data_IF_485136986214
#
_entry.id   IF_485136986214
#
_cell.length_a   1.000
_cell.length_b   1.000
_cell.length_c   1.000
_cell.angle_alpha   90.00
_cell.angle_beta   90.00
_cell.angle_gamma   90.00
#
_symmetry.space_group_name_H-M   'P 1'
#
loop_
_entity.id
_entity.type
_entity.pdbx_description
1 polymer ?
#
# COMPACT_ATOMS: atom_id res chain seq x y z
N UNK A 1 12.38 -16.89 -1.26
CA UNK A 1 11.53 -16.15 -1.33
C UNK A 1 11.43 -14.94 -0.29
N UNK A 2 12.01 -13.21 -0.44
CA UNK A 2 12.32 -12.25 0.41
C UNK A 2 10.81 -12.05 1.51
N UNK A 3 9.56 -12.69 0.77
CA UNK A 3 8.28 -12.34 1.48
C UNK A 3 8.02 -11.06 1.30
N UNK A 4 8.79 -10.16 0.28
CA UNK A 4 7.97 -9.17 -0.06
C UNK A 4 7.59 -9.14 -1.77
N UNK A 5 6.82 -8.19 -2.38
CA UNK A 5 6.47 -8.03 -3.67
C UNK A 5 7.02 -8.00 -4.46
N UNK A 6 8.75 -7.64 -4.09
CA UNK A 6 9.84 -8.08 -5.25
C UNK A 6 10.00 -9.18 -5.44
N UNK A 7 9.65 -10.32 -4.69
CA UNK A 7 9.82 -11.64 -5.48
C UNK A 7 8.57 -11.90 -6.62
N UNK A 8 7.74 -10.83 -7.04
CA UNK A 8 7.36 -10.99 -8.34
C UNK A 8 8.20 -10.51 -8.88
N UNK A 9 9.32 -11.64 -10.27
CA UNK A 9 9.99 -11.24 -11.40
C UNK A 9 9.73 -9.75 -11.73
N UNK A 10 11.31 -8.84 -12.05
CA UNK A 10 10.48 -7.11 -12.52
C UNK A 10 9.99 -6.16 -11.95
N UNK A 11 9.54 -6.62 -10.90
CA UNK A 11 9.44 -5.85 -9.73
C UNK A 11 10.35 -5.01 -8.56
N UNK A 12 10.47 -3.93 -8.46
CA UNK A 12 11.30 -2.87 -7.85
C UNK A 12 10.64 -1.89 -6.99
N UNK A 13 10.89 -1.57 -5.49
CA UNK A 13 10.38 -0.59 -4.57
C UNK A 13 11.45 0.25 -3.88
N UNK A 14 11.27 1.29 -3.78
CA UNK A 14 12.21 2.26 -3.27
C UNK A 14 11.31 2.78 -2.21
N UNK A 15 11.42 3.58 -1.28
CA UNK A 15 11.30 4.49 -0.64
C UNK A 15 12.00 5.41 -0.17
N UNK A 16 11.20 7.21 0.14
CA UNK A 16 11.60 8.14 0.77
C UNK A 16 10.99 8.74 1.74
N UNK A 17 11.35 9.34 2.51
CA UNK A 17 10.38 10.05 3.41
C UNK A 17 11.36 11.45 4.22
N UNK A 18 9.98 12.18 4.58
CA UNK A 18 10.54 13.25 5.69
C UNK A 18 10.22 13.17 7.01
N UNK A 19 11.39 12.86 7.91
CA UNK A 19 10.94 12.53 9.48
C UNK A 19 11.10 13.95 9.97
N UNK A 20 11.03 15.16 9.58
CA UNK A 20 10.59 16.28 10.30
C UNK A 20 8.72 16.76 9.81
N UNK A 21 8.83 16.10 8.72
CA UNK A 21 7.39 16.79 8.15
C UNK A 21 6.33 15.49 8.29
N UNK A 22 7.06 14.46 8.61
CA UNK A 22 6.42 12.80 9.05
C UNK A 22 5.32 12.17 8.30
N UNK A 23 6.25 12.40 7.02
CA UNK A 23 5.56 11.65 5.63
C UNK A 23 6.24 11.10 4.60
N UNK A 24 6.35 10.11 3.71
CA UNK A 24 6.98 9.66 2.80
C UNK A 24 6.07 9.66 1.57
N UNK A 25 6.94 9.06 0.81
CA UNK A 25 6.73 8.16 -0.72
C UNK A 25 7.45 6.68 -0.76
N UNK A 26 6.19 5.55 -1.41
CA UNK A 26 6.31 4.58 -2.05
C UNK A 26 6.52 4.76 -3.37
N UNK A 27 7.55 3.69 -4.34
CA UNK A 27 7.83 3.95 -5.79
C UNK A 27 7.89 2.33 -6.10
N UNK A 28 6.75 1.82 -6.74
CA UNK A 28 7.12 0.14 -7.30
C UNK A 28 7.29 0.48 -8.84
N UNK A 29 8.39 0.30 -9.44
CA UNK A 29 9.14 0.28 -10.80
C UNK A 29 8.49 -1.38 -11.48
N UNK A 30 7.98 -1.17 -12.30
CA UNK A 30 8.27 -2.47 -13.27
C UNK A 30 9.32 -2.04 -14.03
N UNK A 31 10.08 -2.81 -14.17
CA UNK A 31 11.05 -2.86 -15.17
C UNK A 31 10.99 -2.96 -16.59
N UNK A 32 10.21 -3.65 -17.40
CA UNK A 32 9.37 -4.03 -18.48
C UNK A 32 8.08 -2.98 -19.10
N UNK A 33 7.81 -2.72 -18.14
CA UNK A 33 6.07 -2.33 -17.85
C UNK A 33 5.45 -3.30 -17.19
N UNK A 34 3.82 -3.32 -17.07
CA UNK A 34 3.28 -4.48 -16.61
C UNK A 34 1.71 -3.75 -17.01
N UNK A 35 1.01 -4.57 -17.22
CA UNK A 35 -0.82 -4.41 -17.64
C UNK A 35 -1.32 -4.45 -16.15
N UNK A 36 -2.18 -3.53 -15.84
CA UNK A 36 -2.32 -2.89 -14.62
C UNK A 36 -3.64 -2.26 -14.64
N UNK A 37 -4.81 -2.55 -13.64
CA UNK A 37 -5.63 -1.93 -13.30
C UNK A 37 -5.92 -1.78 -11.63
N UNK A 38 -7.18 -0.77 -11.71
CA UNK A 38 -7.70 -0.67 -10.14
C UNK A 38 -8.61 -1.03 -9.49
N UNK A 39 -8.98 -1.46 -8.54
CA UNK A 39 -10.32 -1.13 -7.59
C UNK A 39 -10.43 -0.05 -6.23
N UNK A 40 -10.94 0.84 -6.63
CA UNK A 40 -11.06 1.94 -5.39
C UNK A 40 -12.83 1.77 -4.53
N UNK A 41 -12.90 1.39 -3.39
CA UNK A 41 -14.25 0.78 -3.55
C UNK A 41 -14.11 1.84 -1.37
N UNK A 42 -13.28 2.53 -1.21
CA UNK A 42 -13.05 3.74 0.08
C UNK A 42 -14.34 5.05 -0.96
N UNK A 43 -14.73 5.44 0.22
CA UNK A 43 -15.66 6.93 -0.62
C UNK A 43 -14.98 7.45 -0.66
N UNK A 44 -13.81 8.46 0.22
CA UNK A 44 -12.83 9.39 -0.60
C UNK A 44 -11.77 9.17 -0.91
N UNK A 45 -11.41 8.56 -2.18
CA UNK A 45 -10.05 8.54 -2.74
C UNK A 45 -9.49 9.72 -3.44
N UNK A 46 -7.81 9.36 -3.49
CA UNK A 46 -7.12 10.48 -4.12
C UNK A 46 -6.47 9.38 -4.75
N UNK A 47 -6.07 9.43 -6.25
CA UNK A 47 -5.76 8.94 -7.26
C UNK A 47 -5.14 10.13 -8.44
N UNK A 48 -4.26 9.66 -9.06
CA UNK A 48 -3.99 9.92 -10.47
C UNK A 48 -3.81 9.06 -11.78
N UNK A 49 -4.35 8.99 -12.49
CA UNK A 49 -4.21 8.62 -13.65
C UNK A 49 -5.11 7.23 -13.73
N UNK A 50 -6.38 7.34 -12.22
CA UNK A 50 -6.77 5.84 -12.00
C UNK A 50 -7.73 5.35 -13.04
N UNK A 51 -8.45 6.60 -13.70
CA UNK A 51 -9.35 6.36 -14.72
C UNK A 51 -8.51 5.68 -16.13
N UNK A 52 -7.45 5.87 -15.91
CA UNK A 52 -6.68 4.96 -17.52
C UNK A 52 -6.85 3.58 -17.18
N UNK A 53 -6.55 3.02 -16.26
CA UNK A 53 -6.22 1.85 -15.92
C UNK A 53 -7.91 1.16 -16.43
N UNK A 54 -8.87 1.83 -16.49
CA UNK A 54 -10.30 1.23 -16.21
C UNK A 54 -9.81 -0.09 -17.95
N UNK A 55 -10.81 -1.18 -17.75
CA UNK A 55 -10.96 -1.73 -18.68
C UNK A 55 -10.38 -1.56 -19.82
N UNK A 56 -12.01 -0.38 -20.08
CA UNK A 56 -11.87 -0.38 -21.59
C UNK A 56 -11.33 1.05 -22.13
N UNK A 57 -10.08 1.71 -20.96
CA UNK A 57 -9.21 2.83 -21.89
C UNK A 57 -7.86 2.11 -22.55
N UNK A 58 -7.47 2.88 -23.51
CA UNK A 58 -7.18 2.77 -24.46
C UNK A 58 -5.25 3.16 -23.57
N UNK A 59 -4.46 1.93 -23.61
CA UNK A 59 -3.04 1.84 -22.81
C UNK A 59 -2.97 1.01 -21.88
N UNK A 60 -2.16 0.01 -22.45
CA UNK A 60 -1.82 -1.82 -22.13
C UNK A 60 -1.06 -1.46 -20.77
N UNK A 61 0.03 -0.85 -20.62
CA UNK A 61 1.36 -1.01 -19.96
C UNK A 61 1.05 -0.05 -18.51
N UNK A 62 1.54 0.17 -17.59
CA UNK A 62 2.02 0.81 -16.70
C UNK A 62 3.88 0.94 -16.31
N UNK A 63 4.63 1.73 -16.19
CA UNK A 63 5.97 1.98 -15.54
C UNK A 63 6.32 2.02 -14.13
N UNK A 64 5.15 2.55 -13.54
CA UNK A 64 5.24 2.53 -12.40
C UNK A 64 3.98 2.69 -11.40
N UNK A 65 4.17 1.99 -10.05
CA UNK A 65 2.51 2.66 -9.19
C UNK A 65 3.67 3.52 -8.22
N UNK A 66 2.76 4.62 -7.60
CA UNK A 66 3.38 5.50 -6.43
C UNK A 66 2.13 5.16 -5.28
N UNK A 67 2.27 5.39 -4.57
CA UNK A 67 2.08 5.19 -3.00
C UNK A 67 2.93 6.38 -2.23
N UNK A 68 1.74 7.21 -1.75
CA UNK A 68 2.05 8.50 -0.96
C UNK A 68 1.86 8.92 0.37
N UNK A 69 2.03 9.61 1.33
CA UNK A 69 1.08 10.39 2.47
C UNK A 69 0.70 11.82 1.21
N UNK A 70 0.42 12.84 2.49
CA UNK A 70 -0.12 14.14 1.90
C UNK A 70 -1.00 14.62 1.52
N UNK A 71 -1.92 13.73 1.11
CA UNK A 71 -3.21 13.90 0.90
C UNK A 71 -3.13 14.29 -0.64
N UNK A 72 -3.86 15.55 -1.11
CA UNK A 72 -3.80 15.95 -2.06
C UNK A 72 -2.42 16.65 -3.17
N UNK A 73 -1.87 16.95 -1.59
CA UNK A 73 -0.33 17.47 -1.99
C UNK A 73 0.75 16.56 -2.14
N UNK A 74 0.42 14.95 -1.82
CA UNK A 74 1.28 13.87 -2.55
C UNK A 74 1.14 13.49 -3.60
N UNK A 75 -0.29 14.07 -4.78
CA UNK A 75 -0.09 13.95 -6.03
C UNK A 75 1.06 13.89 -6.75
N UNK A 76 2.06 15.16 -6.33
CA UNK A 76 2.99 15.44 -6.53
C UNK A 76 4.30 14.64 -6.81
N UNK A 77 4.34 13.39 -6.39
CA UNK A 77 5.03 12.46 -5.91
C UNK A 77 5.45 11.75 -7.42
N UNK A 78 3.95 11.23 -8.25
CA UNK A 78 4.04 10.88 -9.40
C UNK A 78 4.99 11.56 -10.51
N UNK A 79 4.76 13.13 -10.25
CA UNK A 79 5.78 14.28 -11.07
C UNK A 79 7.20 13.88 -11.32
N UNK A 80 7.12 13.38 -10.00
CA UNK A 80 9.17 13.08 -9.36
C UNK A 80 9.23 11.60 -9.80
N UNK A 81 8.52 10.98 -9.41
CA UNK A 81 8.77 9.26 -10.13
C UNK A 81 8.89 9.25 -11.69
N UNK A 82 8.26 9.91 -12.49
CA UNK A 82 8.16 10.14 -14.01
C UNK A 82 9.27 10.84 -14.37
N UNK A 83 9.72 11.41 -13.50
CA UNK A 83 11.28 12.44 -13.83
C UNK A 83 12.35 11.12 -14.11
N UNK A 84 12.55 10.88 -12.74
CA UNK A 84 13.53 9.68 -13.19
C UNK A 84 13.09 8.23 -14.05
N UNK A 85 11.95 8.04 -14.45
CA UNK A 85 11.86 6.80 -15.14
C UNK A 85 11.54 7.52 -16.69
N UNK A 86 11.67 8.59 -16.97
CA UNK A 86 11.57 9.58 -18.13
C UNK A 86 13.45 9.98 -18.44
N UNK A 87 14.27 10.11 -17.43
CA UNK A 87 15.80 9.61 -17.38
C UNK A 87 16.53 8.70 -17.47
N UNK A 88 15.57 7.59 -17.13
CA UNK A 88 16.28 6.17 -17.46
C UNK A 88 15.79 5.60 -18.90
N UNK A 89 14.89 6.58 -19.63
CA UNK A 89 14.42 5.90 -20.91
C UNK A 89 13.23 4.91 -21.27
N UNK A 90 12.86 4.88 -19.57
CA UNK A 90 11.51 3.98 -19.34
C UNK A 90 10.52 4.81 -19.61
N UNK A 91 9.33 3.86 -20.55
CA UNK A 91 7.61 3.80 -20.58
C UNK A 91 8.19 3.91 -22.14
N UNK A 92 6.35 4.55 -22.98
CA UNK A 92 6.31 4.25 -24.87
C UNK A 92 7.32 6.09 -24.87
N UNK A 93 7.92 5.42 -26.19
CA UNK A 93 8.28 6.41 -27.40
C UNK A 93 7.38 7.29 -27.94
N UNK A 94 7.29 8.14 -27.45
CA UNK A 94 6.45 8.87 -28.63
C UNK A 94 6.99 10.29 -29.44
N UNK A 95 7.22 10.29 -30.85
CA UNK A 95 8.09 11.46 -31.10
C UNK A 95 9.77 11.60 -30.58
N UNK A 96 10.45 10.76 -30.28
CA UNK A 96 11.80 10.24 -29.84
C UNK A 96 11.34 10.60 -28.49
N UNK A 97 10.32 11.05 -27.46
CA UNK A 97 10.69 11.40 -26.29
C UNK A 97 10.19 9.80 -24.94
N UNK A 98 10.54 9.52 -24.10
CA UNK A 98 10.13 8.58 -23.34
C UNK A 98 9.31 9.47 -22.64
N UNK A 99 8.00 8.55 -22.31
CA UNK A 99 6.65 8.85 -21.85
C UNK A 99 5.89 7.56 -20.90
N UNK A 100 6.94 7.91 -19.64
CA UNK A 100 6.29 6.77 -18.34
C UNK A 100 4.92 7.41 -18.25
N UNK A 101 4.37 5.94 -17.55
CA UNK A 101 3.21 6.08 -16.98
C UNK A 101 3.36 5.63 -15.61
N UNK A 102 3.22 6.08 -14.75
CA UNK A 102 3.20 5.96 -13.07
C UNK A 102 1.84 6.67 -12.85
N UNK A 103 1.25 5.95 -12.25
CA UNK A 103 -0.35 5.66 -11.79
C UNK A 103 0.07 6.39 -9.98
N UNK A 104 -0.94 6.82 -9.11
CA UNK A 104 -0.71 7.10 -7.76
C UNK A 104 -2.29 7.06 -7.24
N UNK A 105 -1.76 6.69 -6.07
CA UNK A 105 -3.06 7.09 -4.69
C UNK A 105 -1.88 7.22 -3.54
N UNK A 106 -2.93 8.10 -2.91
CA UNK A 106 -2.81 9.03 -1.78
C UNK A 106 -3.47 8.59 -0.67
N UNK A 107 -2.87 8.73 1.17
CA UNK A 107 -3.44 8.86 1.54
C UNK A 107 -3.18 10.08 2.63
N UNK A 108 -4.17 10.24 3.98
CA UNK A 108 -4.03 11.45 4.82
C UNK A 108 -3.29 11.55 5.84
N UNK A 109 -2.08 12.02 5.81
CA UNK A 109 -1.26 12.27 6.85
C UNK A 109 -1.10 13.49 7.31
N UNK A 110 -1.99 14.45 7.18
CA UNK A 110 -0.95 16.17 7.67
C UNK A 110 -1.68 16.15 9.07
N UNK A 111 -1.93 15.41 9.52
CA UNK A 111 -2.32 15.92 11.11
C UNK A 111 -1.74 15.01 11.90
N UNK A 112 -0.51 14.17 11.70
CA UNK A 112 0.04 13.07 12.53
C UNK A 112 1.35 13.73 13.00
N UNK A 113 1.47 15.51 13.28
CA UNK A 113 2.38 16.01 13.98
C UNK A 113 3.53 16.24 12.89
N UNK A 114 4.70 16.79 13.07
CA UNK A 114 5.57 17.07 11.98
C UNK A 114 5.61 18.68 11.46
N UNK A 115 6.60 19.24 10.83
CA UNK A 115 6.87 20.38 10.50
C UNK A 115 5.89 20.33 9.24
N UNK A 116 4.92 21.35 9.16
CA UNK A 116 3.92 21.27 7.86
C UNK A 116 4.11 22.98 7.65
N UNK A 117 4.51 23.70 7.29
CA UNK A 117 4.39 25.02 7.81
C UNK A 117 3.99 25.36 6.24
N UNK A 118 4.87 24.78 5.22
CA UNK A 118 4.57 24.72 3.68
C UNK A 118 2.91 24.27 3.33
N UNK A 119 2.01 23.86 4.58
CA UNK A 119 0.46 24.21 4.35
C UNK A 119 -0.10 25.37 4.47
N UNK A 120 0.55 26.24 5.04
CA UNK A 120 0.32 27.52 5.41
C UNK A 120 0.76 28.81 3.99
N UNK A 121 1.80 28.47 3.87
CA UNK A 121 2.26 29.11 2.35
C UNK A 121 2.74 28.08 1.49
N UNK A 122 2.02 27.53 0.57
CA UNK A 122 2.41 26.43 -0.13
C UNK A 122 2.92 27.00 -1.23
N UNK A 123 2.29 28.33 -1.91
CA UNK A 123 3.57 28.94 -3.22
C UNK A 123 4.65 29.31 -2.64
N UNK A 124 5.22 29.82 -1.33
CA UNK A 124 5.93 29.58 -1.17
C UNK A 124 7.23 29.14 -0.50
N UNK A 125 6.59 27.60 0.33
CA UNK A 125 7.29 26.67 0.37
C UNK A 125 6.68 25.61 0.20
N UNK A 126 7.71 25.01 -1.22
CA UNK A 126 6.71 23.63 -1.52
C UNK A 126 6.72 22.50 -1.01
N UNK A 127 5.54 21.87 -1.12
CA UNK A 127 5.44 20.48 0.03
C UNK A 127 6.45 19.47 -0.93
N UNK A 128 6.88 18.61 -0.13
CA UNK A 128 8.13 17.81 -0.25
C UNK A 128 7.60 16.86 -0.75
N UNK A 129 6.90 16.44 -1.82
CA UNK A 129 6.29 15.05 -2.40
C UNK A 129 6.75 14.99 -4.10
N UNK A 130 7.22 15.88 -4.62
CA UNK A 130 7.77 15.89 -5.79
C UNK A 130 8.89 15.04 -5.40
N UNK A 131 10.10 15.49 -4.48
CA UNK A 131 11.43 15.21 -3.86
C UNK A 131 11.58 14.06 -3.86
N UNK A 132 10.14 13.04 -2.87
CA UNK A 132 9.98 12.41 -2.37
C UNK A 132 9.85 10.85 -3.47
N UNK A 133 8.79 11.52 -4.41
CA UNK A 133 8.50 10.61 -5.10
C UNK A 133 9.90 10.15 -6.35
N UNK A 134 10.87 11.56 -6.39
CA UNK A 134 11.97 11.20 -7.29
C UNK A 134 12.87 10.26 -6.64
N UNK A 135 12.95 10.35 -5.20
CA UNK A 135 14.25 10.00 -4.31
C UNK A 135 13.98 8.56 -4.26
N UNK A 136 12.43 8.68 -3.77
CA UNK A 136 12.04 6.69 -4.06
C UNK A 136 12.21 6.32 -5.15
N UNK A 137 12.01 6.47 -6.23
CA UNK A 137 12.93 5.96 -7.74
C UNK A 137 13.52 5.55 -7.55
N UNK A 138 15.09 6.91 -7.58
CA UNK A 138 16.35 6.91 -7.69
C UNK A 138 16.18 5.18 -6.77
N UNK A 139 16.17 5.02 -5.62
CA UNK A 139 17.21 3.85 -4.77
C UNK A 139 16.15 2.65 -4.53
N UNK A 140 15.07 2.30 -5.81
CA UNK A 140 14.33 1.71 -6.17
C UNK A 140 15.34 -0.14 -5.99
N UNK A 141 14.62 -0.68 -5.30
CA UNK A 141 15.64 -2.06 -5.75
C UNK A 141 14.45 -3.13 -4.90
N UNK A 142 15.43 -4.38 -4.74
CA UNK A 142 14.39 -6.04 -4.52
C UNK A 142 14.34 -5.95 -2.82
N UNK A 143 15.06 -5.02 -2.11
CA UNK A 143 15.56 -4.80 -0.90
C UNK A 143 15.01 -3.73 0.09
N UNK A 144 14.08 -3.53 0.77
CA UNK A 144 12.91 -2.07 1.07
C UNK A 144 12.61 -2.13 2.67
N UNK A 145 12.55 -1.19 3.32
CA UNK A 145 12.17 -1.28 4.78
C UNK A 145 10.77 -1.21 4.79
N UNK A 146 10.09 -2.12 6.18
CA UNK A 146 8.52 -2.22 6.03
C UNK A 146 8.50 -0.55 7.57
N UNK A 147 7.28 -0.94 7.42
CA UNK A 147 6.69 -0.01 9.06
C UNK A 147 6.75 0.97 8.65
N UNK A 148 7.64 1.68 9.46
CA UNK A 148 7.18 3.59 9.23
C UNK A 148 8.56 3.78 8.09
N UNK A 149 8.29 3.47 7.02
CA UNK A 149 9.19 3.83 5.74
C UNK A 149 7.92 4.25 4.55
N UNK A 150 8.83 5.33 4.05
CA UNK A 150 8.30 6.00 2.46
C UNK A 150 6.79 6.07 3.27
N UNK A 151 5.34 5.54 2.14
CA UNK A 151 4.34 5.98 2.30
C UNK A 151 3.65 5.58 3.75
N UNK A 152 4.61 4.58 4.25
CA UNK A 152 4.15 4.06 5.46
C UNK A 152 4.26 5.34 6.86
N UNK A 153 5.11 5.82 6.88
CA UNK A 153 5.66 7.10 8.11
C UNK A 153 5.00 7.56 8.31
N UNK A 154 4.04 8.39 7.96
CA UNK A 154 2.63 9.10 8.21
C UNK A 154 1.68 8.82 8.82
N UNK A 155 1.31 7.35 8.41
CA UNK A 155 0.16 6.18 8.21
C UNK A 155 0.02 6.05 9.35
N UNK A 156 -1.67 6.13 10.07
CA UNK A 156 -1.67 5.48 11.49
C UNK A 156 -3.62 4.97 11.01
N UNK A 157 -3.57 3.78 12.08
CA UNK A 157 -4.72 3.62 12.16
C UNK A 157 -5.71 3.66 13.63
N UNK A 158 -6.93 3.28 13.68
CA UNK A 158 -7.97 3.93 14.33
C UNK A 158 -7.11 4.02 16.17
N UNK A 159 -6.05 3.23 16.98
CA UNK A 159 -5.10 2.85 17.78
C UNK A 159 -4.06 2.74 17.91
N UNK A 160 -3.43 2.94 16.93
CA UNK A 160 -2.53 2.20 16.67
C UNK A 160 -1.11 2.68 15.40
N UNK A 161 -0.17 3.22 15.44
CA UNK A 161 0.76 3.23 14.56
C UNK A 161 0.08 2.49 13.15
N UNK A 162 -0.09 3.10 11.98
CA UNK A 162 0.13 2.00 10.71
C UNK A 162 1.61 2.15 10.17
N UNK A 163 1.46 1.83 8.84
CA UNK A 163 3.15 1.24 8.26
C UNK A 163 2.63 1.18 7.07
N UNK A 164 3.97 0.20 6.51
CA UNK A 164 4.10 0.04 4.87
C UNK A 164 4.78 -1.76 5.25
N UNK A 165 3.20 -2.22 4.64
CA UNK A 165 3.43 -3.68 4.50
C UNK A 165 3.72 -4.05 3.63
N UNK A 166 4.33 -5.29 3.11
CA UNK A 166 4.59 -6.61 1.73
C UNK A 166 4.86 -7.46 1.89
N UNK A 167 4.20 -8.50 1.45
CA UNK A 167 4.48 -9.84 1.09
C UNK A 167 4.25 -10.64 0.26
N UNK A 168 4.49 -11.86 0.15
CA UNK A 168 3.91 -12.66 -1.13
C UNK A 168 3.67 -14.09 -1.01
N UNK A 169 3.31 -14.58 -2.00
CA UNK A 169 3.49 -16.56 -1.75
C UNK A 169 3.29 -16.59 -3.96
N UNK A 170 3.66 -17.96 -3.36
CA UNK A 170 3.21 -18.49 -4.77
C UNK A 170 2.20 -19.68 -5.18
N UNK A 171 1.61 -19.24 -5.87
CA UNK A 171 -0.05 -20.36 -6.23
C UNK A 171 0.73 -21.76 -6.72
N UNK A 172 0.01 -22.84 -6.37
CA UNK A 172 0.30 -24.16 -6.98
C UNK A 172 0.62 -24.43 -8.21
N UNK A 173 0.15 -23.36 -9.21
CA UNK A 173 0.84 -23.59 -10.82
C UNK A 173 2.03 -23.00 -10.56
N UNK A 174 3.10 -22.61 -9.61
CA UNK A 174 3.99 -21.59 -9.70
C UNK A 174 3.82 -20.10 -9.68
N UNK A 175 2.79 -19.67 -10.02
CA UNK A 175 2.97 -18.04 -10.68
C UNK A 175 3.19 -17.48 -9.01
N UNK A 176 3.97 -16.57 -9.08
CA UNK A 176 4.28 -15.74 -7.93
C UNK A 176 2.87 -14.60 -7.90
N UNK A 177 2.73 -14.13 -6.66
CA UNK A 177 1.98 -12.95 -6.09
C UNK A 177 2.71 -12.34 -5.08
N UNK A 178 2.16 -11.17 -5.20
CA UNK A 178 3.39 -9.90 -4.31
C UNK A 178 1.87 -9.47 -3.71
N UNK A 179 2.08 -8.41 -2.44
CA UNK A 179 1.27 -7.31 -2.18
C UNK A 179 2.31 -6.45 -1.52
N UNK A 180 2.00 -4.73 -1.46
CA UNK A 180 2.62 -3.56 -0.76
C UNK A 180 1.46 -3.13 -0.55
N UNK A 181 1.63 -1.80 0.78
CA UNK A 181 0.23 -1.84 1.60
C UNK A 181 0.80 -0.67 2.24
N UNK A 182 0.28 0.75 2.09
CA UNK A 182 0.52 1.63 3.26
C UNK A 182 -0.86 1.60 4.03
N UNK A 183 -1.09 1.51 5.18
CA UNK A 183 -1.97 0.98 6.22
C UNK A 183 -2.59 2.60 7.09
N UNK A 184 -3.10 3.03 6.63
CA UNK A 184 -3.70 4.21 7.19
C UNK A 184 -5.28 3.87 7.28
N UNK A 185 -5.63 3.07 7.49
CA UNK A 185 -6.55 3.12 7.56
C UNK A 185 -7.76 3.59 8.49
N UNK A 186 -9.53 3.64 8.30
CA UNK A 186 -10.23 4.20 9.35
C UNK A 186 -10.26 3.43 10.68
N UNK A 187 -10.08 2.07 10.42
CA UNK A 187 -10.51 1.03 11.42
C UNK A 187 -9.38 0.71 12.04
N UNK A 188 -9.43 -0.14 12.62
CA UNK A 188 -8.09 -1.37 13.06
C UNK A 188 -7.71 -2.63 12.57
N UNK A 189 -6.80 -2.42 12.97
CA UNK A 189 -5.86 -4.17 12.25
C UNK A 189 -5.65 -4.59 13.13
N UNK A 190 -6.37 -4.31 14.84
CA UNK A 190 -6.16 -5.53 15.78
C UNK A 190 -7.54 -5.97 16.52
N UNK A 191 -7.80 -6.95 16.80
CA UNK A 191 -8.93 -7.32 17.72
C UNK A 191 -8.91 -7.26 18.96
N UNK A 192 -10.47 -6.23 19.07
CA UNK A 192 -10.65 -5.51 20.43
C UNK A 192 -9.75 -4.53 20.96
N UNK A 193 -9.50 -4.69 22.05
CA UNK A 193 -8.51 -3.24 22.44
C UNK A 193 -6.72 -4.64 22.87
N UNK A 194 -7.36 -5.96 22.06
CA UNK A 194 -5.81 -6.73 22.20
C UNK A 194 -5.06 -6.62 21.07
N UNK A 195 -3.57 -7.88 21.24
CA UNK A 195 -2.80 -7.74 20.13
C UNK A 195 -3.29 -8.50 19.14
N UNK A 196 -3.85 -9.39 18.88
CA UNK A 196 -4.24 -10.19 17.87
C UNK A 196 -4.69 -9.62 16.53
N UNK A 197 -4.43 -9.46 16.02
CA UNK A 197 -4.50 -9.30 14.21
C UNK A 197 -6.03 -9.80 13.67
N UNK A 198 -6.51 -8.80 13.12
CA UNK A 198 -7.73 -9.79 12.28
C UNK A 198 -7.31 -10.95 11.28
N UNK A 199 -6.11 -10.21 10.79
CA UNK A 199 -5.35 -11.05 9.71
C UNK A 199 -4.85 -12.36 9.98
N UNK A 200 -4.83 -12.89 11.09
CA UNK A 200 -4.19 -13.64 12.19
C UNK A 200 -4.28 -15.35 11.53
N UNK A 201 -5.12 -15.29 11.40
CA UNK A 201 -5.58 -16.76 10.16
C UNK A 201 -4.26 -16.81 9.02
N UNK A 202 -4.40 -16.13 8.45
CA UNK A 202 -2.92 -15.80 7.28
C UNK A 202 -1.55 -15.94 7.61
N UNK A 203 -1.28 -15.92 8.89
CA UNK A 203 -0.16 -15.76 9.32
C UNK A 203 0.98 -16.68 9.00
N UNK A 204 2.40 -16.50 8.35
CA UNK A 204 3.17 -17.38 8.03
C UNK A 204 4.18 -17.20 8.40
N UNK A 205 4.52 -18.52 9.74
CA UNK A 205 5.60 -18.36 10.35
C UNK A 205 5.07 -17.17 11.69
N UNK A 206 6.09 -16.23 12.20
CA UNK A 206 5.82 -15.27 13.23
C UNK A 206 6.18 -14.10 12.15
N UNK A 207 5.75 -13.80 11.56
CA UNK A 207 5.91 -12.49 10.19
C UNK A 207 4.98 -11.33 10.97
N UNK A 208 4.05 -11.13 11.80
CA UNK A 208 3.11 -10.08 12.69
C UNK A 208 3.43 -10.71 14.20
N UNK A 209 4.44 -11.90 14.68
CA UNK A 209 4.30 -11.59 16.10
C UNK A 209 3.95 -13.39 16.55
N UNK A 210 3.27 -14.22 15.56
CA UNK A 210 2.47 -15.41 15.94
C UNK A 210 1.81 -16.29 17.05
N UNK A 211 1.00 -14.77 16.96
CA UNK A 211 -0.22 -14.76 18.01
C UNK A 211 -1.36 -15.63 17.48
N UNK A 212 -2.22 -15.65 16.01
CA UNK A 212 -3.27 -15.88 15.50
C UNK A 212 -4.42 -15.08 16.15
N UNK A 213 -4.97 -16.31 15.79
CA UNK A 213 -6.73 -15.64 16.64
C UNK A 213 -6.81 -15.98 18.47
N UNK A 214 -7.72 -14.91 18.62
CA UNK A 214 -7.90 -15.71 20.22
C UNK A 214 -9.14 -16.81 20.11
N UNK A 215 -8.37 -17.41 21.31
CA UNK A 215 -9.34 -18.80 21.74
C UNK A 215 -10.76 -18.38 21.68
N UNK A 216 -10.80 -17.39 22.51
CA UNK A 216 -12.29 -17.00 22.30
C UNK A 216 -12.19 -15.09 21.92
N UNK A 217 -13.09 -14.89 21.17
CA UNK A 217 -13.35 -13.72 20.82
C UNK A 217 -13.88 -12.79 22.36
N UNK A 218 -12.92 -11.36 22.19
CA UNK A 218 -13.38 -10.60 23.90
C UNK A 218 -14.75 -9.80 23.45
N UNK A 219 -14.80 -9.20 24.39
CA UNK A 219 -16.25 -8.84 24.56
C UNK A 219 -16.48 -7.58 23.63
N UNK A 220 -15.15 -6.81 23.52
CA UNK A 220 -15.18 -5.41 22.71
C UNK A 220 -14.27 -5.88 21.40
N UNK A 221 -14.39 -6.46 20.70
CA UNK A 221 -13.73 -7.20 19.74
C UNK A 221 -15.15 -6.96 18.70
N UNK A 222 -16.10 -6.69 18.53
CA UNK A 222 -17.01 -6.46 17.91
C UNK A 222 -17.76 -4.40 17.66
N UNK A 223 -16.66 -3.72 19.04
CA UNK A 223 -17.24 -2.44 18.90
C UNK A 223 -16.66 -1.41 18.07
N UNK A 224 -17.38 -0.50 17.27
CA UNK A 224 -17.12 0.23 16.71
C UNK A 224 -15.81 1.23 16.96
N UNK A 225 -15.08 1.11 16.65
CA UNK A 225 -13.72 2.06 16.38
C UNK A 225 -13.17 2.64 14.50
N UNK A 226 -13.20 3.98 15.15
CA UNK A 226 -12.92 4.72 13.76
C UNK A 226 -11.35 5.54 13.83
N UNK A 227 -10.29 6.07 13.30
CA UNK A 227 -9.50 6.96 13.53
C UNK A 227 -10.31 8.51 13.81
N UNK A 228 -9.59 9.14 14.96
CA UNK A 228 -9.57 10.15 15.00
C UNK A 228 -11.04 10.80 15.81
N UNK A 229 -11.55 9.92 16.37
CA UNK A 229 -12.72 10.21 17.40
C UNK A 229 -12.38 11.08 18.64
N UNK A 230 -13.19 12.27 18.89
CA UNK A 230 -14.62 12.18 18.72
C UNK A 230 -14.63 12.63 17.26
N UNK A 231 -13.43 13.35 16.07
CA UNK A 231 -13.57 14.09 15.13
C UNK A 231 -13.09 13.34 14.06
N UNK A 232 -14.13 13.45 12.97
CA UNK A 232 -14.17 12.32 11.97
C UNK A 232 -12.33 12.93 11.26
N UNK A 233 -12.13 11.80 11.05
CA UNK A 233 -10.59 12.36 10.20
C UNK A 233 -10.91 11.30 9.20
N UNK A 234 -9.84 11.69 7.34
CA UNK A 234 -9.86 10.93 6.46
C UNK A 234 -8.72 9.87 6.79
N UNK A 235 -9.24 8.82 6.33
CA UNK A 235 -8.27 7.78 6.10
C UNK A 235 -8.38 7.07 4.83
N UNK A 236 -7.07 6.15 4.89
CA UNK A 236 -6.77 5.44 3.10
C UNK A 236 -5.65 4.24 3.56
N UNK A 237 -6.67 2.92 3.21
CA UNK A 237 -5.48 1.91 2.67
C UNK A 237 -4.93 2.03 0.99
N UNK A 238 -4.35 2.28 0.74
CA UNK A 238 -3.51 2.24 -0.11
C UNK A 238 -2.80 0.91 -0.78
N UNK A 239 -3.13 0.43 -1.64
CA UNK A 239 -2.23 -0.98 -2.06
C UNK A 239 -1.89 -1.29 -3.49
N UNK A 240 -0.66 -2.25 -3.82
CA UNK A 240 -0.52 -2.85 -4.90
C UNK A 240 -0.24 -4.33 -5.09
N UNK A 241 -1.25 -4.88 -5.34
CA UNK A 241 -0.88 -6.54 -5.66
C UNK A 241 -0.29 -6.73 -7.35
N UNK A 242 0.78 -7.68 -7.39
CA UNK A 242 1.47 -7.73 -8.35
C UNK A 242 1.64 -9.42 -8.72
N UNK A 243 1.17 -9.93 -9.98
CA UNK A 243 1.68 -10.53 -10.04
C UNK A 243 2.73 -11.23 -11.50
N UNK A 244 3.38 -12.13 -11.86
CA UNK A 244 4.29 -12.70 -12.51
C UNK A 244 3.42 -13.64 -13.87
N UNK A 245 1.84 -13.86 -13.22
CA UNK A 245 1.09 -14.47 -14.63
C UNK A 245 0.69 -13.24 -15.39
N UNK A 246 0.49 -13.65 -16.56
CA UNK A 246 0.18 -12.82 -18.04
C UNK A 246 -1.25 -12.52 -17.69
N UNK A 247 -1.77 -11.44 -17.34
CA UNK A 247 -3.03 -11.31 -17.81
C UNK A 247 -3.49 -10.02 -18.52
N UNK A 248 -5.19 -9.98 -19.04
CA UNK A 248 -5.33 -8.93 -19.41
C UNK A 248 -5.76 -7.75 -18.81
N UNK A 249 -6.32 -7.01 -18.98
CA UNK A 249 -6.68 -5.24 -18.24
C UNK A 249 -7.69 -6.05 -17.31
N UNK A 250 -8.67 -6.32 -17.80
CA UNK A 250 -10.14 -6.60 -17.53
C UNK A 250 -9.89 -8.02 -16.38
N UNK A 251 -8.58 -8.66 -16.00
CA UNK A 251 -8.50 -10.05 -15.04
C UNK A 251 -7.80 -9.40 -14.14
N UNK A 252 -6.35 -8.15 -14.52
CA UNK A 252 -6.14 -7.11 -13.20
C UNK A 252 -7.01 -6.58 -12.52
N UNK A 253 -8.57 -6.33 -13.26
CA UNK A 253 -9.33 -5.19 -12.85
C UNK A 253 -10.06 -6.58 -11.66
N UNK A 254 -10.22 -7.84 -12.25
CA UNK A 254 -11.22 -8.81 -10.89
C UNK A 254 -10.09 -9.30 -10.15
N UNK A 255 -8.64 -9.06 -10.65
CA UNK A 255 -7.50 -9.27 -9.64
C UNK A 255 -7.80 -8.12 -8.41
N UNK A 256 -7.67 -7.14 -8.76
CA UNK A 256 -7.94 -5.90 -7.79
C UNK A 256 -9.49 -6.12 -7.04
N UNK A 257 -10.48 -6.18 -7.60
CA UNK A 257 -11.51 -6.77 -6.88
C UNK A 257 -11.31 -7.68 -5.64
N UNK A 258 -10.65 -8.65 -6.48
CA UNK A 258 -10.52 -10.06 -4.88
C UNK A 258 -9.43 -9.80 -3.89
N UNK A 259 -8.80 -8.89 -4.14
CA UNK A 259 -7.57 -8.32 -3.44
C UNK A 259 -8.32 -7.53 -2.33
N UNK A 260 -9.26 -6.94 -2.67
CA UNK A 260 -9.77 -5.93 -1.57
C UNK A 260 -10.76 -6.96 -0.30
N UNK A 261 -10.79 -8.18 -0.68
CA UNK A 261 -10.89 -9.15 0.35
C UNK A 261 -9.69 -8.95 1.61
N UNK A 262 -8.71 -9.37 1.16
CA UNK A 262 -7.66 -9.07 1.91
C UNK A 262 -7.34 -7.77 3.16
N UNK A 263 -8.22 -6.90 2.24
CA UNK A 263 -8.75 -5.24 3.51
C UNK A 263 -9.47 -5.68 4.06
N UNK A 264 -10.61 -6.20 3.81
CA UNK A 264 -11.59 -6.89 4.79
C UNK A 264 -11.54 -7.65 5.82
N UNK A 265 -10.24 -8.55 5.52
CA UNK A 265 -9.89 -9.79 6.16
C UNK A 265 -8.76 -9.01 7.27
N UNK A 266 -8.52 -7.90 7.04
CA UNK A 266 -7.17 -7.38 8.26
C UNK A 266 -7.36 -6.14 8.91
N UNK A 267 -8.92 -5.46 8.38
CA UNK A 267 -9.34 -4.30 9.27
C UNK A 267 -10.47 -4.19 9.26
N UNK A 268 -10.68 -3.54 10.39
CA UNK A 268 -12.65 -3.59 10.52
C UNK A 268 -12.54 -2.08 11.71
N UNK A 269 -13.70 -1.09 10.77
CA UNK A 269 -14.18 -1.24 9.71
C UNK A 269 -12.99 -0.82 8.25
N UNK A 270 -13.89 -0.96 7.43
CA UNK A 270 -12.96 -1.10 6.38
C UNK A 270 -13.89 -0.07 4.66
N UNK A 271 -13.64 0.47 3.88
CA UNK A 271 -14.32 0.97 3.23
C UNK A 271 -14.97 1.70 3.44
N UNK A 272 -15.00 2.45 4.15
CA UNK A 272 -16.37 3.93 4.69
C UNK A 272 -16.40 4.83 4.14
N UNK A 273 -17.14 5.62 4.53
CA UNK A 273 -17.33 6.64 3.35
C UNK A 273 -16.12 7.90 3.42
N UNK A 274 -15.37 8.00 4.75
CA UNK A 274 -14.68 9.04 4.55
C UNK A 274 -12.85 7.82 4.54
N UNK A 275 -12.96 7.08 3.79
CA UNK A 275 -11.61 6.07 3.83
C UNK A 275 -11.73 6.16 2.23
N UNK A 276 -10.52 6.44 1.77
CA UNK A 276 -9.71 6.29 0.48
C UNK A 276 -9.59 4.96 -0.02
N UNK A 277 -9.80 3.99 0.34
CA UNK A 277 -9.06 2.45 -0.11
C UNK A 277 -9.06 2.34 -1.63
N UNK A 278 -7.83 2.42 -2.28
CA UNK A 278 -7.71 1.83 -3.37
C UNK A 278 -6.81 0.87 -3.64
N UNK A 279 -7.00 0.08 -4.35
CA UNK A 279 -6.45 -1.13 -4.79
C UNK A 279 -5.64 -1.57 -6.22
N UNK A 280 -4.90 -1.27 -6.52
CA UNK A 280 -4.16 -1.16 -7.32
C UNK A 280 -3.89 -3.11 -7.86
N UNK A 281 -3.72 -3.77 -9.04
CA UNK A 281 -3.34 -5.09 -9.44
C UNK A 281 -2.85 -5.23 -10.83
N UNK A 282 -1.03 -5.52 -10.59
CA UNK A 282 -0.19 -5.05 -12.56
C UNK A 282 0.22 -7.06 -12.65
N UNK A 283 0.04 -7.10 -13.61
CA UNK A 283 0.90 -8.57 -14.14
C UNK A 283 1.85 -8.09 -15.26
N UNK A 284 3.60 -9.11 -14.74
CA UNK A 284 4.57 -8.43 -15.39
C UNK A 284 3.96 -9.60 -16.59
N UNK A 285 3.72 -10.75 -16.64
CA UNK A 285 3.47 -11.59 -17.57
C UNK A 285 4.91 -12.16 -18.23
N UNK A 286 5.19 -13.00 -16.96
CA UNK A 286 6.68 -13.67 -17.13
C UNK A 286 6.79 -15.28 -16.74
N UNK A 287 5.89 -15.13 -16.16
CA UNK A 287 5.40 -17.04 -16.21
C UNK A 287 4.21 -17.58 -16.78
N UNK A 288 3.22 -17.19 -17.64
CA UNK A 288 2.64 -17.93 -18.41
C UNK A 288 1.03 -17.05 -18.45
N UNK A 289 0.35 -17.93 -18.88
CA UNK A 289 -1.47 -17.12 -19.05
C UNK A 289 -1.83 -17.65 -17.42
N UNK A 290 -2.07 -16.71 -16.51
CA UNK A 290 -2.93 -17.09 -15.86
C UNK A 290 -4.51 -16.46 -16.01
N UNK A 291 -5.07 -15.83 -17.03
CA UNK A 291 -6.73 -14.88 -16.85
C UNK A 291 -7.65 -16.60 -17.08
N UNK A 292 -7.35 -17.89 -17.09
CA UNK A 292 -8.47 -18.83 -17.29
C UNK A 292 -9.31 -18.74 -15.82
N UNK A 293 -10.72 -19.02 -15.85
CA UNK A 293 -11.17 -18.80 -14.50
C UNK A 293 -10.93 -19.19 -12.77
N UNK A 294 -10.54 -20.43 -13.25
CA UNK A 294 -9.45 -21.18 -12.01
C UNK A 294 -8.76 -20.67 -11.65
N UNK A 295 -7.61 -20.56 -12.67
CA UNK A 295 -6.19 -19.63 -12.21
C UNK A 295 -6.31 -18.38 -11.40
N UNK A 296 -7.16 -17.79 -12.21
CA UNK A 296 -7.47 -16.05 -11.85
C UNK A 296 -8.18 -16.52 -10.37
N UNK A 297 -8.92 -16.97 -10.07
CA UNK A 297 -9.32 -17.66 -8.99
C UNK A 297 -8.25 -17.47 -7.78
N UNK A 298 -7.47 -18.42 -8.28
CA UNK A 298 -6.49 -18.87 -6.89
C UNK A 298 -5.40 -18.02 -7.22
N UNK A 299 -5.34 -17.29 -8.22
CA UNK A 299 -4.15 -15.72 -8.06
C UNK A 299 -4.74 -14.95 -6.92
N UNK A 300 -6.27 -14.50 -7.32
CA UNK A 300 -7.31 -13.38 -6.51
C UNK A 300 -7.12 -13.72 -5.04
N UNK A 301 -7.59 -15.27 -4.71
CA UNK A 301 -7.44 -15.30 -3.31
C UNK A 301 -5.95 -15.34 -2.85
N UNK A 302 -5.16 -15.49 -3.55
CA UNK A 302 -3.88 -15.85 -3.08
C UNK A 302 -3.12 -14.22 -2.87
N UNK A 303 -3.95 -13.27 -3.67
CA UNK A 303 -3.67 -11.79 -3.52
C UNK A 303 -4.38 -11.46 -2.42
N UNK A 304 -5.57 -11.65 -1.95
CA UNK A 304 -6.50 -10.99 -0.89
C UNK A 304 -5.12 -11.68 0.52
N UNK A 305 -4.66 -13.22 0.15
CA UNK A 305 -4.26 -13.44 1.76
C UNK A 305 -3.21 -12.27 2.20
N UNK A 306 -1.79 -12.39 0.29
CA UNK A 306 -0.82 -11.46 0.93
C UNK A 306 -1.48 -10.18 1.40
N UNK A 307 -2.14 -9.57 0.66
CA UNK A 307 -2.86 -8.02 1.26
C UNK A 307 -2.99 -8.06 2.72
N UNK A 308 -3.80 -9.02 3.10
CA UNK A 308 -4.14 -9.11 4.64
C UNK A 308 -3.19 -9.53 5.45
N UNK A 309 -2.71 -10.22 5.34
CA UNK A 309 -1.17 -10.59 5.55
C UNK A 309 0.03 -9.35 5.55
N UNK A 310 -0.08 -8.39 4.97
CA UNK A 310 0.85 -6.93 4.84
C UNK A 310 0.27 -6.00 4.87
N UNK A 311 -1.04 -5.91 5.61
CA UNK A 311 -1.74 -4.75 6.19
C UNK A 311 -0.99 -4.85 7.95
N UNK A 312 -1.27 -6.34 8.08
CA UNK A 312 -0.70 -6.60 9.69
C UNK A 312 0.38 -6.50 9.88
N UNK A 313 1.13 -7.21 8.96
CA UNK A 313 3.36 -6.56 8.93
C UNK A 313 3.63 -5.47 8.76
N UNK A 314 2.84 -4.87 8.36
CA UNK A 314 2.92 -2.90 7.95
C UNK A 314 2.66 -2.23 9.71
N UNK A 315 1.74 -2.68 10.23
CA UNK A 315 1.35 -2.42 11.17
C UNK A 315 2.39 -2.98 12.51
N UNK A 316 2.33 -4.15 12.29
CA UNK A 316 3.74 -4.36 13.30
C UNK A 316 5.00 -3.82 13.21
N UNK A 317 5.28 -3.79 12.41
CA UNK A 317 6.84 -3.68 11.92
C UNK A 317 7.23 -1.88 11.91
N UNK A 318 6.23 -1.32 12.16
CA UNK A 318 5.87 0.12 12.01
C UNK A 318 6.32 0.60 13.84
N UNK A 319 6.92 1.58 13.86
CA UNK A 319 7.36 2.23 14.75
C UNK A 319 6.74 3.94 15.08
N UNK A 320 6.58 4.02 16.65
CA UNK A 320 5.62 5.55 17.01
C UNK A 320 6.63 6.79 16.43
N UNK A 321 5.85 7.34 15.87
CA UNK A 321 6.65 8.40 15.68
C UNK A 321 6.88 9.38 17.46
N UNK A 322 8.50 10.28 16.88
CA UNK A 322 9.09 11.09 17.68
C UNK A 322 7.71 12.83 18.01
N UNK A 323 6.99 11.86 17.97
CA UNK A 323 5.53 13.32 18.28
C UNK A 323 4.93 13.22 19.45
N UNK A 324 4.51 14.87 20.16
CA UNK A 324 3.35 14.22 21.78
C UNK A 324 2.12 13.42 21.28
N UNK A 325 1.72 13.61 19.90
CA UNK A 325 0.18 13.75 19.44
C UNK A 325 0.63 11.86 18.79
N UNK A 326 1.56 11.66 18.94
CA UNK A 326 1.78 9.60 17.78
C UNK A 326 1.20 8.74 18.49
N UNK A 327 0.25 8.31 17.69
CA UNK A 327 -0.43 6.98 18.46
C UNK A 327 1.06 5.77 18.73
N UNK A 328 0.72 4.92 19.32
CA UNK A 328 1.85 3.67 19.86
C UNK A 328 1.69 3.10 18.51
N UNK A 329 3.11 2.54 18.61
CA UNK A 329 2.97 1.11 18.00
C UNK A 329 2.94 0.04 18.53
N UNK A 330 2.65 -1.33 17.75
CA UNK A 330 2.13 -2.87 18.32
C UNK A 330 3.25 -3.06 18.99
N UNK A 331 4.49 -2.53 19.13
CA UNK A 331 5.49 -3.56 19.93
C UNK A 331 5.61 -2.69 21.33
N UNK A 332 5.87 -1.82 21.34
CA UNK A 332 5.44 -0.68 22.47
C UNK A 332 3.95 -0.90 23.15
N UNK A 333 3.08 -1.31 22.69
CA UNK A 333 1.60 -0.96 23.63
C UNK A 333 1.66 -2.81 23.89
N UNK A 334 1.83 -3.41 23.77
CA UNK A 334 1.79 -5.35 23.47
C UNK A 334 2.82 -5.92 24.31
N UNK A 335 3.86 -5.51 23.61
CA UNK A 335 5.88 -6.18 23.75
C UNK A 335 6.05 -6.81 24.73
N UNK A 336 5.36 -5.58 26.15
CA UNK A 336 6.23 -5.46 27.37
C UNK A 336 5.40 -6.62 28.44
N UNK A 337 4.62 -7.40 27.93
CA UNK A 337 3.66 -8.82 29.14
C UNK A 337 4.84 -9.76 28.47
N UNK A 338 6.02 -9.85 28.82
CA UNK A 338 6.75 -10.91 28.93
C UNK A 338 8.00 -10.81 29.85
N UNK A 339 7.66 -10.90 30.99
CA UNK A 339 8.55 -12.07 31.98
C UNK A 339 7.53 -12.11 33.29
#
# INVERSE_FOLDING_TARGET
>A
MRNLITDVPGVLVGNAQDMRAATGATVAIFEQGAVASISTLGGAPGDRMGTSLEPEMVGQMIDAVVLSGGSVYGLDAAGGASAVLCQRGQGRTFGGLAIPVAVQAILFDLINGGEKDWMREPVKHEPPYWDLGRDAALVAAHDFALGTAGAGVGATTAGLKGGLGSTSAKTSQGFTVGALVAVNAVGSATIGSGPHFWAGAYEQGNEFGGLGWPARLPDDALKMRFKGQPLPVTATTIALVATDATLTKAECKRLAIMANDGLSRSLRPVHAPNDGDTVFAAATGKAGRGGEPPVLTELGTVAADCLARAVARGVYEATALPFANAVPDWKTKFGGRGT
#
